data_IF_140457843441
#
_entry.id   IF_140457843441
#
_cell.length_a   1.000
_cell.length_b   1.000
_cell.length_c   1.000
_cell.angle_alpha   90.00
_cell.angle_beta   90.00
_cell.angle_gamma   90.00
#
_symmetry.space_group_name_H-M   'P 1'
#
loop_
_entity.id
_entity.type
_entity.pdbx_description
1 polymer ?
#
# COMPACT_ATOMS: atom_id res chain seq x y z
N UNK A 1 -19.87 -6.02 0.73
CA UNK A 1 -19.58 -6.40 -0.53
C UNK A 1 -18.26 -6.49 -0.23
N UNK A 2 -17.30 -7.10 -1.03
CA UNK A 2 -16.14 -6.84 -0.62
C UNK A 2 -15.48 -5.36 -1.71
N UNK A 3 -14.32 -4.55 -0.85
CA UNK A 3 -13.91 -3.52 -1.13
C UNK A 3 -13.06 -3.80 -2.46
N UNK A 4 -12.44 -4.91 -2.43
CA UNK A 4 -11.40 -5.14 -3.64
C UNK A 4 -12.33 -7.07 -4.07
N UNK A 5 -12.00 -6.81 -5.27
CA UNK A 5 -12.17 -8.11 -5.96
C UNK A 5 -11.04 -8.05 -7.38
N UNK A 6 -10.63 -9.27 -7.61
CA UNK A 6 -10.21 -9.27 -8.61
C UNK A 6 -10.87 -10.86 -9.26
N UNK A 7 -11.43 -10.71 -10.43
CA UNK A 7 -11.61 -11.93 -11.29
C UNK A 7 -10.81 -12.31 -12.59
N UNK A 8 -10.12 -13.69 -12.40
CA UNK A 8 -9.38 -14.20 -13.88
C UNK A 8 -8.24 -12.94 -13.96
N UNK A 9 -7.94 -12.20 -13.71
CA UNK A 9 -6.80 -11.17 -13.83
C UNK A 9 -5.34 -11.74 -14.33
N UNK A 10 -5.37 -11.17 -15.26
CA UNK A 10 -3.90 -11.60 -15.94
C UNK A 10 -3.31 -10.24 -16.42
N UNK A 11 -1.71 -10.05 -16.32
CA UNK A 11 -1.12 -9.50 -16.96
C UNK A 11 0.10 -9.69 -16.99
N UNK A 12 0.54 -9.54 -18.87
CA UNK A 12 1.45 -9.74 -19.41
C UNK A 12 1.85 -8.56 -19.99
N UNK A 13 3.42 -8.91 -20.02
CA UNK A 13 4.27 -7.53 -20.28
C UNK A 13 5.23 -8.00 -21.89
N UNK A 14 4.96 -8.01 -22.75
CA UNK A 14 5.52 -8.02 -24.20
C UNK A 14 6.65 -6.72 -24.45
N UNK A 15 8.11 -7.65 -24.69
CA UNK A 15 9.16 -6.97 -24.89
C UNK A 15 10.21 -7.73 -25.94
N UNK A 16 9.77 -6.87 -26.87
CA UNK A 16 9.89 -7.58 -28.94
C UNK A 16 9.07 -9.03 -28.19
N UNK A 17 9.85 -10.28 -29.36
CA UNK A 17 9.80 -11.79 -28.90
C UNK A 17 9.34 -12.30 -27.50
N UNK A 18 9.69 -11.35 -26.67
CA UNK A 18 9.88 -11.91 -25.29
C UNK A 18 8.15 -11.41 -24.66
N UNK A 19 7.57 -12.66 -23.76
CA UNK A 19 6.42 -12.19 -22.92
C UNK A 19 6.58 -13.10 -21.78
N UNK A 20 6.34 -11.81 -20.98
CA UNK A 20 6.16 -12.56 -19.59
C UNK A 20 5.17 -12.25 -18.60
N UNK A 21 4.58 -13.16 -18.20
CA UNK A 21 3.26 -13.79 -17.64
C UNK A 21 3.51 -13.02 -16.44
N UNK A 22 3.44 -11.98 -15.86
CA UNK A 22 3.45 -11.35 -14.60
C UNK A 22 2.36 -11.62 -13.40
N UNK A 23 1.17 -11.69 -13.93
CA UNK A 23 0.00 -12.42 -13.27
C UNK A 23 -0.95 -13.32 -14.37
N UNK A 24 -0.89 -14.61 -14.36
CA UNK A 24 -2.19 -15.53 -14.32
C UNK A 24 -3.01 -16.16 -14.25
N UNK A 25 -4.20 -15.24 -14.41
CA UNK A 25 -5.82 -15.88 -14.13
C UNK A 25 -5.78 -15.85 -12.43
N UNK A 26 -5.35 -14.07 -11.85
CA UNK A 26 -5.39 -14.03 -10.12
C UNK A 26 -6.85 -14.16 -10.14
N UNK A 27 -7.61 -14.22 -8.87
CA UNK A 27 -8.81 -14.34 -8.44
C UNK A 27 -8.82 -14.14 -6.89
N UNK A 28 -9.22 -13.46 -6.41
CA UNK A 28 -9.25 -13.25 -4.89
C UNK A 28 -10.18 -12.00 -4.34
N UNK A 29 -10.87 -12.07 -3.57
CA UNK A 29 -11.71 -10.85 -2.54
C UNK A 29 -11.08 -10.45 -1.15
N UNK A 30 -11.45 -9.01 -0.84
CA UNK A 30 -10.93 -8.28 -0.12
C UNK A 30 -12.45 -7.66 0.67
N UNK A 31 -11.86 -7.73 1.74
CA UNK A 31 -13.19 -6.79 2.88
C UNK A 31 -12.59 -5.93 3.40
N UNK A 32 -13.42 -4.29 3.56
CA UNK A 32 -13.39 -3.68 3.97
C UNK A 32 -12.93 -3.16 5.40
N UNK A 33 -11.76 -2.23 5.55
CA UNK A 33 -11.21 -2.66 7.08
C UNK A 33 -10.18 -3.67 7.48
N UNK A 34 -9.69 -4.65 6.48
CA UNK A 34 -8.24 -5.45 6.48
C UNK A 34 -7.15 -4.66 6.56
N UNK A 35 -6.28 -5.54 7.24
CA UNK A 35 -4.76 -5.67 7.23
C UNK A 35 -4.42 -6.96 6.29
N UNK A 36 -4.03 -6.37 5.08
CA UNK A 36 -4.06 -7.40 4.47
C UNK A 36 -2.05 -7.69 3.73
N UNK A 37 -1.69 -8.72 3.77
CA UNK A 37 -0.74 -8.95 3.57
C UNK A 37 -0.46 -9.75 1.99
N UNK A 38 0.73 -9.48 0.91
CA UNK A 38 0.61 -9.98 -0.31
C UNK A 38 2.15 -10.63 0.24
N UNK A 39 2.54 -12.09 0.37
CA UNK A 39 3.14 -12.51 0.49
C UNK A 39 3.61 -13.33 -0.66
N UNK A 40 5.39 -13.57 -0.92
CA UNK A 40 5.67 -14.07 -1.98
C UNK A 40 7.54 -13.81 -2.47
N UNK A 41 8.08 -14.78 -3.03
CA UNK A 41 9.51 -14.38 -3.41
C UNK A 41 9.75 -13.11 -4.45
N UNK A 42 10.79 -12.65 -4.52
CA UNK A 42 10.80 -11.46 -5.58
C UNK A 42 10.57 -12.43 -6.96
N UNK A 43 9.99 -11.55 -7.92
CA UNK A 43 9.30 -11.90 -9.16
C UNK A 43 8.52 -12.39 -9.17
N UNK A 44 7.35 -12.96 -7.83
CA UNK A 44 6.34 -13.75 -7.98
C UNK A 44 5.08 -12.80 -8.37
N UNK A 45 5.27 -11.42 -8.95
CA UNK A 45 3.79 -11.03 -9.24
C UNK A 45 3.35 -9.61 -8.15
N UNK A 46 3.82 -9.78 -7.33
CA UNK A 46 3.31 -8.74 -6.12
C UNK A 46 3.15 -7.77 -6.43
N UNK A 47 4.30 -6.61 -6.73
CA UNK A 47 4.25 -5.18 -7.36
C UNK A 47 3.78 -5.04 -8.28
N UNK A 48 3.55 -6.15 -9.42
CA UNK A 48 2.31 -6.02 -10.49
C UNK A 48 1.19 -6.04 -9.82
N UNK A 49 0.58 -6.97 -8.71
CA UNK A 49 -0.35 -6.89 -8.43
C UNK A 49 -1.55 -5.56 -7.52
N UNK A 50 0.05 -4.88 -6.99
CA UNK A 50 -0.48 -3.61 -6.31
C UNK A 50 -0.75 -2.56 -7.11
N UNK A 51 0.63 -2.66 -8.42
CA UNK A 51 0.22 -1.34 -9.47
C UNK A 51 -1.37 -1.34 -10.17
N UNK A 52 -1.41 -2.66 -10.55
CA UNK A 52 -3.49 -3.13 -11.18
C UNK A 52 -4.38 -2.80 -10.20
N UNK A 53 -4.15 -2.72 -8.61
CA UNK A 53 -5.13 -2.45 -7.54
C UNK A 53 -5.14 -0.88 -7.44
N UNK A 54 -4.12 -0.62 -7.59
CA UNK A 54 -3.84 1.05 -7.30
C UNK A 54 -3.88 1.61 -8.79
N UNK A 55 -4.06 1.02 -9.97
CA UNK A 55 -4.59 1.81 -11.00
C UNK A 55 -3.26 2.54 -11.80
N UNK A 56 -2.40 1.89 -11.42
CA UNK A 56 -0.58 2.17 -12.11
C UNK A 56 -0.69 1.86 -13.51
N UNK A 57 -0.91 0.63 -12.81
CA UNK A 57 -1.06 -0.41 -14.77
C UNK A 57 -2.60 -1.12 -14.71
N UNK A 58 -2.56 -1.64 -15.95
CA UNK A 58 -3.81 -2.50 -16.48
C UNK A 58 -4.11 -3.56 -16.70
N UNK A 59 -5.20 -4.71 -16.46
CA UNK A 59 -5.35 -5.62 -16.75
C UNK A 59 -4.90 -5.72 -18.33
N UNK A 60 -4.04 -7.28 -18.83
CA UNK A 60 -4.56 -7.80 -19.61
C UNK A 60 -5.71 -8.35 -19.98
N UNK A 61 -6.18 -9.24 -19.23
CA UNK A 61 -7.36 -9.86 -19.14
C UNK A 61 -7.55 -9.93 -17.63
N UNK A 62 -9.31 -9.96 -17.64
CA UNK A 62 -9.91 -10.11 -16.25
C UNK A 62 -10.33 -8.71 -16.27
N UNK A 63 -11.31 -8.81 -14.78
CA UNK A 63 -11.63 -7.33 -14.18
C UNK A 63 -10.93 -6.92 -12.87
N UNK A 64 -10.86 -6.01 -12.62
CA UNK A 64 -10.75 -5.50 -11.05
C UNK A 64 -12.13 -4.58 -10.43
N UNK A 65 -12.38 -5.05 -9.57
CA UNK A 65 -13.49 -4.08 -8.98
C UNK A 65 -12.62 -3.18 -7.24
N UNK A 66 -13.10 -2.19 -7.49
CA UNK A 66 -12.92 -1.44 -6.05
C UNK A 66 -14.23 -1.08 -5.67
N UNK A 67 -14.61 -1.20 -4.40
CA UNK A 67 -16.24 0.08 -3.92
C UNK A 67 -17.09 -0.32 -4.77
N UNK A 68 -17.24 -1.49 -5.92
CA UNK A 68 -18.46 -1.76 -6.62
C UNK A 68 -17.91 -1.49 -7.79
N UNK A 69 -16.43 -0.36 -8.20
CA UNK A 69 -16.55 -0.07 -9.41
C UNK A 69 -15.63 -0.93 -10.07
N UNK A 70 -15.62 -1.01 -11.41
CA UNK A 70 -14.57 -2.06 -12.45
C UNK A 70 -13.67 -0.49 -12.91
N UNK A 71 -12.62 -0.54 -12.30
CA UNK A 71 -11.52 -0.24 -12.51
C UNK A 71 -10.43 -0.36 -13.76
N UNK A 72 -10.80 -2.02 -14.14
CA UNK A 72 -10.05 -1.92 -15.71
C UNK A 72 -10.52 -1.98 -16.58
N UNK A 73 -11.58 -1.04 -16.54
CA UNK A 73 -12.28 -0.25 -18.19
C UNK A 73 -12.03 1.19 -17.90
N UNK A 74 -11.47 1.73 -16.88
CA UNK A 74 -11.06 3.07 -16.42
C UNK A 74 -9.96 3.79 -17.54
N UNK A 75 -10.07 5.45 -18.10
CA UNK A 75 -9.24 5.91 -18.66
C UNK A 75 -8.07 6.23 -18.16
N UNK A 76 -6.99 6.80 -18.18
CA UNK A 76 -5.89 7.36 -17.74
C UNK A 76 -6.18 8.57 -17.05
N UNK A 77 -6.97 9.14 -17.30
CA UNK A 77 -7.93 10.58 -16.51
C UNK A 77 -8.71 9.85 -15.30
N UNK A 78 -9.56 8.87 -15.91
CA UNK A 78 -10.46 8.00 -14.85
C UNK A 78 -10.03 7.58 -13.41
N UNK A 79 -8.29 7.14 -14.16
CA UNK A 79 -7.71 6.72 -13.05
C UNK A 79 -6.58 7.24 -12.40
N UNK A 80 -6.66 8.57 -12.56
CA UNK A 80 -5.88 9.78 -11.93
C UNK A 80 -7.28 10.10 -10.96
N UNK A 81 -8.39 10.11 -11.23
CA UNK A 81 -9.16 10.45 -10.43
C UNK A 81 -9.15 8.95 -8.84
N UNK A 82 -9.40 8.08 -9.69
CA UNK A 82 -9.28 7.11 -9.02
C UNK A 82 -8.35 6.93 -7.84
N UNK A 83 -6.86 7.37 -8.24
CA UNK A 83 -5.66 7.24 -7.46
C UNK A 83 -6.02 8.71 -6.28
N UNK A 84 -6.76 9.16 -7.04
CA UNK A 84 -6.87 11.17 -6.45
C UNK A 84 -7.77 10.45 -4.69
N UNK A 85 -8.73 9.96 -5.23
CA UNK A 85 -9.75 9.66 -4.15
C UNK A 85 -9.74 8.69 -3.69
N UNK A 86 -9.18 7.61 -3.78
CA UNK A 86 -9.42 6.71 -3.45
C UNK A 86 -7.88 5.24 -2.92
N UNK A 87 -7.03 6.09 -3.67
CA UNK A 87 -5.64 4.71 -3.14
C UNK A 87 -4.84 5.91 -2.25
N UNK A 88 -3.96 5.51 -1.53
CA UNK A 88 -2.69 5.93 -0.99
C UNK A 88 -1.63 5.00 -1.29
N UNK A 89 -0.62 5.20 -1.76
CA UNK A 89 0.37 4.54 -2.08
C UNK A 89 1.97 5.13 -0.76
N UNK A 90 2.33 4.30 -0.25
CA UNK A 90 3.83 4.09 0.35
C UNK A 90 4.57 2.66 -0.50
N UNK A 91 5.68 3.90 -0.61
CA UNK A 91 6.39 2.94 -1.48
C UNK A 91 7.99 2.98 -0.93
N UNK A 92 8.55 1.59 -1.32
CA UNK A 92 9.88 1.43 -0.80
C UNK A 92 11.13 2.65 -0.32
N UNK A 93 10.76 2.96 -1.22
CA UNK A 93 11.85 4.70 -1.31
C UNK A 93 10.49 5.92 -1.15
N UNK A 94 11.05 6.44 -0.21
CA UNK A 94 9.99 7.64 -0.02
C UNK A 94 9.45 8.55 -0.51
N UNK A 95 9.76 8.76 -1.71
CA UNK A 95 9.65 10.00 -2.62
C UNK A 95 9.47 10.91 -2.22
N UNK A 96 10.41 11.51 -1.31
CA UNK A 96 9.71 12.87 -0.30
C UNK A 96 10.41 13.81 -1.89
N UNK A 97 9.86 15.33 -1.88
CA UNK A 97 10.54 16.28 -2.27
C UNK A 97 11.25 17.21 -1.05
N UNK A 98 12.85 17.01 -1.99
CA UNK A 98 13.89 17.35 -0.71
C UNK A 98 14.12 18.88 -0.81
N UNK A 99 13.88 19.78 -1.32
CA UNK A 99 13.03 21.02 -1.13
C UNK A 99 12.49 21.87 -0.42
N UNK A 100 11.36 20.47 -0.13
CA UNK A 100 10.29 21.01 0.87
C UNK A 100 10.28 20.10 2.13
N UNK A 101 9.78 21.11 2.86
CA UNK A 101 9.90 20.67 4.68
C UNK A 101 8.65 19.48 4.54
N UNK A 102 8.89 18.68 5.71
CA UNK A 102 7.99 17.63 6.29
C UNK A 102 6.84 17.78 6.41
N UNK A 103 6.45 19.04 6.74
CA UNK A 103 5.05 19.54 6.14
C UNK A 103 4.55 19.78 5.22
N UNK A 104 5.36 20.69 4.55
CA UNK A 104 4.85 20.74 2.87
C UNK A 104 4.76 19.34 2.15
N UNK A 105 5.67 18.45 1.92
CA UNK A 105 5.62 17.61 2.06
C UNK A 105 4.42 16.53 2.04
N UNK A 106 3.49 16.69 3.23
CA UNK A 106 2.16 16.23 3.52
C UNK A 106 1.30 16.69 2.71
N UNK A 107 1.44 18.55 2.96
CA UNK A 107 0.80 19.34 2.18
C UNK A 107 0.59 19.23 1.07
N UNK A 108 1.22 18.32 0.08
CA UNK A 108 1.21 18.39 -1.59
C UNK A 108 -0.29 17.68 -1.62
N UNK A 109 -0.78 16.76 -0.49
CA UNK A 109 -1.95 16.14 -0.94
C UNK A 109 -3.39 17.15 -1.06
N UNK A 110 -3.68 18.17 -0.75
CA UNK A 110 -4.41 18.72 -0.22
C UNK A 110 -4.45 19.83 -1.76
N UNK A 111 -3.96 19.56 -2.32
CA UNK A 111 -3.92 20.02 -4.02
C UNK A 111 -5.45 18.95 -5.01
N UNK A 112 -5.03 18.03 -4.63
CA UNK A 112 -5.54 16.76 -5.29
C UNK A 112 -6.66 16.19 -4.47
N UNK A 113 -7.11 15.94 -3.27
CA UNK A 113 -8.01 15.63 -2.24
C UNK A 113 -8.71 16.28 -1.33
N UNK A 114 -10.09 16.70 -1.79
CA UNK A 114 -10.96 17.74 -1.36
C UNK A 114 -11.00 17.43 0.17
N UNK A 115 -11.25 16.14 0.11
CA UNK A 115 -11.40 15.83 1.81
C UNK A 115 -10.24 15.47 2.58
N UNK A 116 -9.04 15.96 2.42
CA UNK A 116 -7.77 15.86 3.14
C UNK A 116 -7.63 15.97 4.90
N UNK A 117 -6.77 15.11 5.33
CA UNK A 117 -6.97 15.46 6.65
C UNK A 117 -5.57 16.68 6.94
N UNK A 118 -5.89 16.85 8.11
CA UNK A 118 -4.85 18.25 8.22
C UNK A 118 -3.40 17.90 8.56
N UNK A 119 -2.28 17.91 8.00
CA UNK A 119 -0.49 17.70 7.62
C UNK A 119 -0.40 17.36 8.82
N UNK A 120 -0.74 18.60 9.80
CA UNK A 120 -0.25 18.36 11.69
C UNK A 120 -0.75 17.37 12.15
N UNK A 121 -2.07 17.08 12.12
CA UNK A 121 -2.72 16.38 12.70
C UNK A 121 -2.10 14.51 12.28
N UNK A 122 -1.59 14.01 11.10
CA UNK A 122 -1.36 13.14 9.96
C UNK A 122 0.36 13.23 10.89
N UNK A 123 1.07 13.77 10.69
CA UNK A 123 2.22 14.09 11.23
C UNK A 123 2.13 13.44 12.94
N UNK A 124 1.79 14.06 13.64
CA UNK A 124 1.01 13.71 14.80
C UNK A 124 1.26 11.76 15.49
N UNK A 125 0.33 11.78 14.30
CA UNK A 125 -0.33 10.35 14.17
C UNK A 125 1.32 9.22 14.00
N UNK A 126 2.42 10.26 13.44
CA UNK A 126 3.11 9.46 13.04
C UNK A 126 4.60 9.84 13.70
N UNK A 127 4.22 10.55 14.82
CA UNK A 127 5.20 11.04 16.02
C UNK A 127 6.01 11.46 15.12
N UNK A 128 5.84 12.69 14.59
CA UNK A 128 6.42 13.78 13.91
C UNK A 128 6.73 14.95 13.98
N UNK A 129 5.91 15.41 15.35
CA UNK A 129 5.08 16.60 15.66
C UNK A 129 6.23 17.39 15.55
N UNK A 130 7.60 17.03 16.01
CA UNK A 130 8.92 18.22 16.11
C UNK A 130 9.30 18.17 15.08
N UNK A 131 9.01 17.47 13.89
CA UNK A 131 9.57 17.71 12.55
C UNK A 131 9.53 18.65 11.80
N UNK A 132 8.34 19.02 11.83
CA UNK A 132 7.18 20.08 11.05
C UNK A 132 7.71 20.64 9.85
N UNK A 133 9.20 21.47 10.11
CA UNK A 133 9.95 22.21 9.68
C UNK A 133 11.26 21.57 8.81
N UNK A 134 11.65 20.72 9.43
CA UNK A 134 12.72 19.50 8.98
C UNK A 134 12.59 19.29 7.34
N UNK A 135 13.69 19.08 6.83
CA UNK A 135 13.87 19.30 5.47
C UNK A 135 14.07 17.39 5.41
N UNK A 136 14.00 17.18 4.40
CA UNK A 136 14.14 15.30 4.30
C UNK A 136 15.07 15.11 4.49
N UNK A 137 16.24 15.60 4.41
CA UNK A 137 18.05 15.12 4.56
C UNK A 137 18.35 15.43 6.05
N UNK A 138 17.39 16.23 6.55
CA UNK A 138 17.92 16.14 8.21
C UNK A 138 17.20 14.92 8.83
N UNK A 139 16.23 14.11 8.24
CA UNK A 139 15.36 13.11 8.89
C UNK A 139 16.43 11.26 8.83
N UNK A 140 16.22 10.42 9.74
CA UNK A 140 16.46 9.50 9.69
C UNK A 140 15.68 8.36 8.07
N UNK A 141 16.05 7.46 7.72
CA UNK A 141 15.06 6.68 6.97
C UNK A 141 13.85 6.58 7.45
N UNK A 142 13.57 6.05 8.62
CA UNK A 142 12.48 5.56 9.13
C UNK A 142 11.35 6.98 9.07
N UNK A 143 12.39 7.77 9.81
CA UNK A 143 11.20 8.92 9.90
C UNK A 143 11.19 10.02 8.12
N UNK A 144 11.49 9.88 7.47
CA UNK A 144 11.45 9.66 6.09
C UNK A 144 10.17 8.86 5.67
N UNK A 145 10.70 7.71 6.07
CA UNK A 145 9.16 6.53 5.77
C UNK A 145 8.16 7.36 6.14
N UNK A 146 7.88 7.74 7.78
CA UNK A 146 6.99 7.76 8.42
C UNK A 146 6.62 9.30 7.79
N UNK A 147 6.86 9.80 6.84
CA UNK A 147 6.30 11.04 6.47
C UNK A 147 5.76 11.18 4.94
N UNK A 148 6.18 9.78 4.65
CA UNK A 148 5.57 9.07 3.28
C UNK A 148 4.15 8.65 4.17
N UNK A 149 3.97 7.80 5.08
CA UNK A 149 2.87 7.40 5.66
C UNK A 149 1.90 8.35 5.39
N UNK A 150 2.45 9.37 6.85
CA UNK A 150 1.41 10.70 6.96
C UNK A 150 0.56 11.51 5.57
N UNK A 151 2.21 11.12 4.14
CA UNK A 151 1.56 12.01 3.44
C UNK A 151 0.47 11.56 2.42
N UNK A 152 0.48 9.69 2.61
CA UNK A 152 -0.72 8.77 1.99
C UNK A 152 -1.55 8.96 2.94
N UNK A 153 -1.73 8.87 3.93
CA UNK A 153 -2.66 9.23 5.08
C UNK A 153 -3.68 10.54 4.84
N UNK A 154 -2.74 11.33 4.98
CA UNK A 154 -3.50 12.58 4.47
C UNK A 154 -4.57 13.14 3.91
N UNK A 155 -4.20 12.22 2.47
CA UNK A 155 -5.23 12.22 1.59
C UNK A 155 -6.38 11.26 1.98
N UNK A 156 -6.41 10.94 3.07
CA UNK A 156 -7.87 10.34 3.58
C UNK A 156 -8.41 8.99 2.63
N UNK A 157 -7.52 7.61 2.11
CA UNK A 157 -7.92 6.77 1.01
C UNK A 157 -8.52 5.68 1.90
N UNK A 158 -9.01 5.42 0.88
CA UNK A 158 -10.41 4.01 1.44
C UNK A 158 -8.89 2.59 1.70
N UNK A 159 -8.34 2.82 0.40
CA UNK A 159 -7.31 1.79 0.80
C UNK A 159 -6.02 2.10 0.26
N UNK A 160 -5.12 1.64 1.36
CA UNK A 160 -3.25 2.17 1.60
C UNK A 160 -2.34 1.02 1.14
N UNK A 161 -2.14 1.45 -0.39
CA UNK A 161 -1.39 0.69 -0.68
C UNK A 161 0.60 0.48 -0.40
N UNK A 162 1.24 -0.37 0.36
CA UNK A 162 2.38 -0.33 0.74
C UNK A 162 3.42 -1.09 -0.01
N UNK A 163 4.24 -0.86 -0.75
CA UNK A 163 5.41 -1.65 -0.97
C UNK A 163 6.68 -1.69 -0.16
N UNK A 164 6.77 -2.66 0.18
CA UNK A 164 8.15 -3.30 1.29
C UNK A 164 8.30 -1.78 1.95
N UNK A 165 7.17 -2.08 2.90
CA UNK A 165 7.28 -0.24 3.59
C UNK A 165 8.05 -0.55 4.58
N UNK A 166 8.92 -1.62 5.32
CA UNK A 166 10.16 -1.73 6.17
C UNK A 166 11.21 -2.46 5.99
N UNK A 167 11.57 -2.45 4.51
CA UNK A 167 12.69 -2.80 3.72
C UNK A 167 13.81 -2.81 3.48
N UNK A 168 13.79 -0.96 3.97
CA UNK A 168 14.84 -0.61 4.01
C UNK A 168 15.32 -0.02 5.43
N UNK A 169 14.47 -0.27 6.63
CA UNK A 169 14.60 0.03 8.18
C UNK A 169 15.41 -0.94 8.86
N UNK A 170 15.87 -0.53 9.57
CA UNK A 170 16.33 -1.21 11.15
C UNK A 170 14.51 -2.47 11.68
N UNK A 171 14.87 -3.01 12.72
CA UNK A 171 14.41 -3.41 13.02
C UNK A 171 13.20 -3.31 14.00
N UNK A 172 13.57 -1.43 14.76
CA UNK A 172 12.77 -1.74 15.56
C UNK A 172 12.51 -0.15 15.06
N UNK A 173 13.02 0.14 14.32
CA UNK A 173 11.85 1.37 12.76
C UNK A 173 10.94 0.75 12.24
N UNK A 174 11.47 -0.68 11.80
CA UNK A 174 10.28 -1.43 10.94
C UNK A 174 8.73 -1.95 11.45
N UNK A 175 9.23 -2.27 13.08
CA UNK A 175 8.22 -2.67 14.09
C UNK A 175 7.12 -0.98 14.34
N UNK A 176 7.70 -0.30 14.50
CA UNK A 176 7.00 1.49 14.95
C UNK A 176 6.44 1.69 13.50
N UNK A 177 6.73 1.39 12.62
CA UNK A 177 6.00 1.50 10.81
C UNK A 177 4.91 1.12 10.97
N UNK A 178 4.95 -0.56 11.04
CA UNK A 178 3.85 -1.21 10.92
C UNK A 178 2.51 -0.73 12.40
N UNK A 179 3.36 -0.43 13.70
CA UNK A 179 2.27 -0.24 14.41
C UNK A 179 1.69 0.82 13.73
N UNK A 180 1.84 2.28 13.19
CA UNK A 180 1.39 3.05 12.68
C UNK A 180 0.32 2.58 11.70
N UNK A 181 0.73 1.63 10.91
CA UNK A 181 -0.20 0.81 9.44
C UNK A 181 -1.22 0.26 9.97
N UNK A 182 -0.87 -0.63 11.03
CA UNK A 182 -1.78 -1.53 12.29
C UNK A 182 -3.03 -0.39 12.66
N UNK A 183 -2.51 0.60 12.98
CA UNK A 183 -3.21 1.87 14.18
C UNK A 183 -4.30 1.93 13.20
N UNK A 184 -4.12 2.54 11.68
CA UNK A 184 -4.33 3.15 11.22
C UNK A 184 -5.90 2.58 10.28
N UNK A 185 -5.63 0.60 9.93
CA UNK A 185 -6.93 -0.04 9.96
C UNK A 185 -7.61 -0.20 10.87
N UNK A 186 -7.09 -0.27 12.27
CA UNK A 186 -7.96 0.04 13.29
C UNK A 186 -8.74 1.03 13.74
N UNK A 187 -8.27 2.20 13.90
CA UNK A 187 -8.78 3.08 14.44
C UNK A 187 -9.30 3.97 13.06
N UNK A 188 -8.93 3.91 12.05
CA UNK A 188 -9.97 4.77 10.42
C UNK A 188 -10.85 3.58 9.73
N UNK A 189 -10.72 2.56 9.90
CA UNK A 189 -11.26 1.66 9.11
C UNK A 189 -10.55 1.51 8.24
N UNK A 190 -9.81 1.65 7.86
CA UNK A 190 -8.67 1.99 6.10
C UNK A 190 -8.36 0.12 6.14
N UNK A 191 -8.03 0.13 4.40
CA UNK A 191 -7.58 -1.34 3.73
C UNK A 191 -6.54 -1.21 3.78
N UNK A 192 -5.93 -1.69 4.59
CA UNK A 192 -4.24 -1.93 4.24
C UNK A 192 -3.71 -3.21 3.12
N UNK A 193 -3.04 -2.98 2.23
CA UNK A 193 -2.06 -4.05 1.61
C UNK A 193 -0.87 -3.89 1.49
N UNK A 194 -0.42 -4.50 2.22
CA UNK A 194 1.26 -4.70 2.00
C UNK A 194 1.66 -5.83 1.10
N UNK A 195 2.72 -5.50 0.11
CA UNK A 195 3.58 -6.40 -0.68
C UNK A 195 4.80 -6.80 0.05
N UNK A 196 5.58 -7.77 0.97
CA UNK A 196 6.57 -8.25 0.96
C UNK A 196 6.72 -9.61 1.61
N UNK A 197 8.31 -9.68 1.00
CA UNK A 197 8.65 -11.13 1.02
C UNK A 197 8.86 -11.67 2.44
N UNK A 198 8.47 -10.48 3.53
CA UNK A 198 9.39 -11.06 5.11
C UNK A 198 7.86 -12.02 5.51
N UNK A 199 7.91 -13.05 5.93
CA UNK A 199 7.39 -13.90 6.04
C UNK A 199 6.40 -13.99 8.07
N UNK A 200 7.32 -12.95 8.76
CA UNK A 200 6.69 -12.32 9.93
C UNK A 200 5.71 -11.27 10.05
N UNK A 201 6.10 -10.59 9.32
CA UNK A 201 4.99 -9.39 8.42
C UNK A 201 3.08 -9.99 8.45
N UNK A 202 3.29 -11.27 8.36
CA UNK A 202 2.01 -12.03 7.48
C UNK A 202 1.36 -12.56 9.00
N UNK A 203 2.04 -12.54 10.62
CA UNK A 203 1.29 -13.03 11.22
C UNK A 203 0.94 -12.07 12.03
N UNK A 204 0.97 -10.66 11.43
CA UNK A 204 0.33 -9.85 11.90
C UNK A 204 -0.90 -9.08 11.29
N UNK A 205 -1.41 -9.93 9.68
CA UNK A 205 -2.50 -9.63 8.97
C UNK A 205 -3.83 -10.67 9.24
N UNK A 206 -5.02 -9.72 9.18
CA UNK A 206 -6.08 -10.32 8.95
C UNK A 206 -6.45 -11.38 7.84
N UNK A 207 -5.35 -11.32 6.49
CA UNK A 207 -5.67 -11.91 5.42
C UNK A 207 -4.15 -12.26 5.06
N UNK A 208 -4.06 -13.19 5.02
CA UNK A 208 -2.63 -13.31 3.91
C UNK A 208 -3.00 -14.10 2.20
N UNK A 209 -2.26 -13.13 1.60
CA UNK A 209 -2.46 -13.81 0.12
C UNK A 209 -1.15 -13.93 -0.30
N UNK A 210 -0.85 -15.66 -0.39
CA UNK A 210 0.66 -16.24 -0.45
C UNK A 210 0.62 -16.25 -2.28
N UNK A 211 1.64 -15.33 -3.11
CA UNK A 211 1.72 -15.69 -4.67
C UNK A 211 3.01 -16.13 -5.00
N UNK A 212 3.09 -16.84 -5.81
CA UNK A 212 4.32 -17.73 -6.74
C UNK A 212 4.19 -17.90 -8.19
N UNK A 213 5.09 -17.50 -8.81
CA UNK A 213 5.13 -17.24 -10.04
C UNK A 213 3.79 -16.74 -11.12
N UNK A 214 3.09 -15.42 -10.82
CA UNK A 214 2.25 -14.76 -11.08
C UNK A 214 0.57 -15.60 -10.58
N UNK A 215 0.29 -16.73 -9.38
CA UNK A 215 -0.86 -16.82 -9.37
C UNK A 215 -0.75 -16.80 -7.88
N UNK A 216 -2.20 -16.99 -7.37
CA UNK A 216 -2.69 -17.12 -6.12
C UNK A 216 -2.48 -18.45 -5.56
N UNK A 217 -1.56 -18.74 -4.33
CA UNK A 217 -1.40 -20.30 -4.26
C UNK A 217 -2.36 -20.66 -2.83
N UNK A 218 -2.52 -19.13 -2.06
CA UNK A 218 -3.59 -19.28 -1.01
C UNK A 218 -4.08 -17.90 -0.44
N UNK A 219 -5.45 -17.94 -0.18
CA UNK A 219 -6.06 -16.86 0.82
C UNK A 219 -6.24 -17.71 1.77
N UNK A 220 -5.80 -17.31 2.82
CA UNK A 220 -5.93 -17.20 4.32
C UNK A 220 -6.43 -15.85 4.96
N UNK A 221 -7.39 -16.29 5.96
CA UNK A 221 -7.98 -15.04 6.85
C UNK A 221 -7.24 -15.79 8.31
N UNK A 222 -6.68 -15.40 9.50
CA UNK A 222 -6.15 -15.08 10.32
C UNK A 222 -7.34 -14.43 11.41
N UNK A 223 -7.53 -15.77 12.23
CA UNK A 223 -8.58 -15.53 13.44
C UNK A 223 -8.07 -14.51 14.69
N UNK A 224 -6.88 -14.52 14.53
CA UNK A 224 -6.19 -13.75 16.37
C UNK A 224 -4.55 -13.98 15.14
N UNK A 225 -4.96 -12.48 14.41
CA UNK A 225 -3.13 -12.05 14.12
C UNK A 225 -2.53 -11.44 15.12
N UNK A 226 -1.53 -12.05 15.32
CA UNK A 226 -0.20 -11.24 16.11
C UNK A 226 0.14 -9.82 16.18
N UNK A 227 0.19 -9.20 17.80
CA UNK A 227 0.43 -7.72 17.44
C UNK A 227 2.12 -7.54 17.31
N UNK A 228 2.27 -6.64 16.79
CA UNK A 228 3.61 -5.57 16.17
C UNK A 228 4.60 -6.27 17.33
N UNK A 229 4.56 -5.90 18.59
CA UNK A 229 5.59 -6.02 19.34
C UNK A 229 5.78 -7.48 19.64
N UNK A 230 5.21 -8.80 19.00
CA UNK A 230 5.36 -9.98 19.24
C UNK A 230 6.00 -10.63 18.05
N UNK A 231 6.28 -9.93 17.30
CA UNK A 231 6.85 -10.13 15.93
C UNK A 231 8.50 -9.90 16.04
N UNK A 232 8.88 -11.12 15.77
CA UNK A 232 10.18 -11.37 15.74
C UNK A 232 11.04 -11.03 14.23
N UNK A 233 12.00 -10.19 14.22
CA UNK A 233 12.19 -9.50 13.12
C UNK A 233 13.66 -10.00 12.49
#
# INVERSE_FOLDING_TARGET
MPIVEFKNVSRIYVSGDHEQKALDKVSFSLDEGKFVVILGPSGAGKSTLLNLLGGLDSPTEGKIYVSGKDISALSNDELADYRASTVGFVFQFYNLVPTLTVKENVMLVNEIAPNAFPAEKMLEEVGLSDHLNNFPSELSGGEQQRVSIARALAKNPKILLCDEPSGALDSETGVMVLKVLLSMAKNYGKTIVIVTHNQNIAKMADVVIRVKNGKIKSVTEQAEPMSADEVEW
#
